data_IF_912472579180
#
_entry.id   IF_912472579180
#
_cell.length_a   1.000
_cell.length_b   1.000
_cell.length_c   1.000
_cell.angle_alpha   90.00
_cell.angle_beta   90.00
_cell.angle_gamma   90.00
#
_symmetry.space_group_name_H-M   'P 1'
#
loop_
_entity.id
_entity.type
_entity.pdbx_description
1 polymer ?
#
# COMPACT_ATOMS: atom_id res chain seq x y z
N UNK A 1 -19.64 -9.36 12.87
CA UNK A 1 -19.21 -8.16 11.78
C UNK A 1 -18.57 -7.32 12.32
N UNK A 2 -17.07 -7.84 12.37
CA UNK A 2 -15.66 -7.14 12.68
C UNK A 2 -15.31 -5.66 11.91
N UNK A 3 -15.52 -4.56 12.33
CA UNK A 3 -15.61 -3.74 11.47
C UNK A 3 -13.90 -3.26 11.63
N UNK A 4 -13.25 -4.15 10.22
CA UNK A 4 -11.70 -3.69 10.07
C UNK A 4 -11.74 -2.12 9.97
N UNK A 5 -11.29 -1.29 10.53
CA UNK A 5 -10.66 -0.56 10.53
C UNK A 5 -8.97 -0.66 10.49
N UNK A 6 -8.71 -0.14 9.72
CA UNK A 6 -6.79 -0.21 9.19
C UNK A 6 -7.00 1.43 9.15
N UNK A 7 -6.90 2.07 9.67
CA UNK A 7 -6.02 3.17 9.94
C UNK A 7 -4.80 3.15 11.16
N UNK A 8 -3.80 3.33 10.39
CA UNK A 8 -2.61 3.51 11.37
C UNK A 8 -1.65 4.30 10.20
N UNK A 9 -0.80 5.23 10.42
CA UNK A 9 0.16 5.83 9.78
C UNK A 9 1.18 4.88 10.51
N UNK A 10 2.25 4.73 10.30
CA UNK A 10 3.20 4.17 10.42
C UNK A 10 3.14 3.29 11.25
N UNK A 11 2.64 2.70 11.57
CA UNK A 11 2.76 1.48 13.07
C UNK A 11 3.07 0.24 12.58
N UNK A 12 4.02 -0.24 12.52
CA UNK A 12 4.08 -1.81 13.00
C UNK A 12 2.86 -3.08 13.62
N UNK A 13 2.11 -2.44 13.81
CA UNK A 13 1.00 -3.45 14.17
C UNK A 13 1.44 -4.82 13.15
N UNK A 14 1.94 -5.59 14.12
CA UNK A 14 2.60 -6.50 13.54
C UNK A 14 1.53 -8.01 13.20
N UNK A 15 1.47 -7.96 11.66
CA UNK A 15 0.03 -8.05 11.37
C UNK A 15 0.70 -9.99 10.84
N UNK A 16 0.00 -11.15 11.79
CA UNK A 16 0.34 -12.11 11.72
C UNK A 16 1.35 -13.03 10.47
N UNK A 17 1.80 -13.70 10.88
CA UNK A 17 2.85 -14.27 9.51
C UNK A 17 2.27 -15.03 8.73
N UNK A 18 2.40 -14.67 7.64
CA UNK A 18 1.69 -14.91 6.18
C UNK A 18 0.19 -13.69 5.98
N UNK A 19 0.13 -13.36 6.41
CA UNK A 19 -0.44 -11.75 5.96
C UNK A 19 -0.26 -10.85 5.12
N UNK A 20 -0.77 -11.43 4.15
CA UNK A 20 -0.20 -10.78 2.88
C UNK A 20 -1.69 -9.70 2.15
N UNK A 21 -1.08 -9.06 1.16
CA UNK A 21 -1.80 -7.72 0.30
C UNK A 21 -2.44 -8.93 -0.75
N UNK A 22 -3.75 -9.22 -0.74
CA UNK A 22 -4.31 -10.29 -1.66
C UNK A 22 -5.95 -9.68 -2.03
N UNK A 23 -6.21 -8.40 -2.59
CA UNK A 23 -7.00 -7.49 -2.61
C UNK A 23 -7.84 -8.34 -3.65
N UNK A 24 -9.26 -8.00 -3.83
CA UNK A 24 -10.44 -8.55 -5.26
C UNK A 24 -9.95 -7.53 -6.05
N UNK A 25 -10.58 -7.47 -7.50
CA UNK A 25 -10.38 -6.68 -8.26
C UNK A 25 -11.32 -5.33 -7.82
N UNK A 26 -12.36 -5.76 -7.09
CA UNK A 26 -13.35 -4.68 -6.64
C UNK A 26 -12.92 -4.05 -5.55
N UNK A 27 -12.04 -4.16 -4.73
CA UNK A 27 -11.23 -3.99 -3.72
C UNK A 27 -9.98 -2.81 -4.59
N UNK A 28 -9.73 -3.60 -5.19
CA UNK A 28 -8.46 -2.46 -5.95
C UNK A 28 -9.10 -1.09 -6.77
N UNK A 29 -10.54 -1.53 -7.29
CA UNK A 29 -11.30 -0.33 -7.95
C UNK A 29 -11.54 0.30 -6.83
N UNK A 30 -12.78 0.08 -5.92
CA UNK A 30 -13.50 1.03 -5.46
C UNK A 30 -13.08 1.15 -4.06
N UNK A 31 -12.00 0.91 -3.05
CA UNK A 31 -11.46 1.15 -1.81
C UNK A 31 -9.70 1.80 -2.46
N UNK A 32 -9.17 1.66 -3.21
CA UNK A 32 -7.60 2.13 -3.79
C UNK A 32 -8.00 3.51 -4.80
N UNK A 33 -8.16 2.56 -5.82
CA UNK A 33 -8.51 3.87 -7.13
C UNK A 33 -9.19 4.70 -6.96
N UNK A 34 -10.80 4.50 -6.83
CA UNK A 34 -11.66 5.45 -6.53
C UNK A 34 -11.00 6.11 -5.47
N UNK A 35 -10.66 5.48 -4.01
CA UNK A 35 -10.47 6.72 -2.70
C UNK A 35 -9.47 7.84 -3.62
N UNK A 36 -8.28 6.66 -4.09
CA UNK A 36 -6.99 8.12 -4.43
C UNK A 36 -7.94 9.24 -5.59
N UNK A 37 -8.16 9.04 -6.33
CA UNK A 37 -9.01 9.32 -7.35
C UNK A 37 -9.35 11.34 -6.92
N UNK A 38 -10.51 10.51 -5.69
CA UNK A 38 -11.02 11.38 -4.94
C UNK A 38 -10.81 11.80 -3.65
N UNK A 39 -9.21 11.42 -3.76
CA UNK A 39 -8.44 12.69 -2.59
C UNK A 39 -9.07 11.92 -1.05
N UNK A 40 -9.42 10.68 -1.42
CA UNK A 40 -10.24 10.19 0.13
C UNK A 40 -8.99 9.58 0.80
N UNK A 41 -9.31 9.40 2.26
CA UNK A 41 -8.15 8.38 2.93
C UNK A 41 -8.36 6.46 2.14
N UNK A 42 -7.21 6.41 1.96
CA UNK A 42 -6.84 5.12 1.34
C UNK A 42 -6.87 3.87 2.72
N UNK A 43 -7.14 2.87 2.47
CA UNK A 43 -7.28 1.69 3.36
C UNK A 43 -5.73 1.38 4.17
N UNK A 44 -4.62 1.47 3.13
CA UNK A 44 -3.46 1.50 3.89
C UNK A 44 -2.52 2.26 2.73
N UNK A 45 -1.30 2.74 2.44
CA UNK A 45 -0.91 3.60 2.22
C UNK A 45 0.72 2.34 1.81
N UNK A 46 -0.05 1.36 0.66
CA UNK A 46 0.62 0.17 0.32
C UNK A 46 1.15 0.34 -0.93
N UNK A 47 0.61 0.51 -1.84
CA UNK A 47 0.72 1.36 -3.33
C UNK A 47 1.29 2.22 -3.78
N UNK A 48 2.77 2.15 -3.88
CA UNK A 48 3.73 3.78 -4.14
C UNK A 48 3.38 4.12 -5.93
N UNK A 49 3.23 5.63 -5.69
CA UNK A 49 2.95 6.59 -6.55
C UNK A 49 4.80 6.44 -7.50
N UNK A 50 4.66 5.69 -8.79
CA UNK A 50 5.56 5.61 -10.11
C UNK A 50 4.77 6.09 -11.10
N UNK A 51 6.06 6.52 -11.90
CA UNK A 51 5.58 6.95 -13.49
C UNK A 51 6.18 5.38 -13.95
N UNK A 52 4.91 4.55 -14.02
CA UNK A 52 5.32 3.38 -14.58
C UNK A 52 5.77 2.85 -16.30
N UNK A 53 5.78 4.44 -16.89
CA UNK A 53 6.39 4.13 -18.30
C UNK A 53 7.55 4.16 -18.30
N UNK A 54 8.06 4.81 -17.34
CA UNK A 54 10.00 5.07 -17.26
C UNK A 54 10.73 4.45 -17.08
N UNK A 55 10.46 2.77 -16.71
CA UNK A 55 10.71 1.93 -16.06
C UNK A 55 10.81 0.58 -17.28
N UNK A 56 11.68 -0.18 -16.97
CA UNK A 56 11.48 -1.57 -17.17
C UNK A 56 10.80 -2.34 -16.69
N UNK A 57 9.80 -3.40 -16.52
CA UNK A 57 8.93 -4.34 -15.99
C UNK A 57 10.00 -4.95 -14.69
N UNK A 58 11.06 -5.24 -14.73
CA UNK A 58 12.32 -5.90 -14.06
C UNK A 58 12.98 -4.63 -12.64
N UNK A 59 12.61 -2.74 -13.10
CA UNK A 59 13.06 -2.64 -12.38
C UNK A 59 12.23 -1.46 -11.26
N UNK A 60 10.96 -2.26 -11.79
CA UNK A 60 9.52 -1.70 -10.47
C UNK A 60 10.18 -2.22 -8.95
N UNK A 61 10.67 -3.42 -8.89
CA UNK A 61 10.52 -3.92 -7.73
C UNK A 61 11.47 -3.65 -6.56
N UNK A 62 12.33 -3.13 -7.37
CA UNK A 62 14.17 -2.15 -6.51
C UNK A 62 13.51 -0.75 -6.35
N UNK A 63 12.76 0.13 -7.21
CA UNK A 63 12.06 0.99 -6.62
C UNK A 63 10.81 1.12 -5.37
N UNK A 64 10.61 -0.04 -4.91
CA UNK A 64 9.37 -0.04 -3.69
C UNK A 64 10.57 0.61 -3.07
N UNK A 65 10.20 1.64 -2.26
CA UNK A 65 11.02 2.63 -0.90
C UNK A 65 10.73 1.03 -0.12
N UNK A 66 12.00 0.59 0.53
CA UNK A 66 11.37 0.20 2.05
C UNK A 66 11.07 0.85 2.85
N UNK A 67 9.37 0.88 2.92
CA UNK A 67 8.93 1.96 4.16
C UNK A 67 9.49 1.92 5.32
N UNK A 68 10.55 1.56 5.57
CA UNK A 68 11.58 1.78 7.18
C UNK A 68 12.13 2.87 6.55
N UNK A 69 12.02 4.22 7.07
CA UNK A 69 12.85 4.99 7.17
C UNK A 69 13.76 5.16 7.98
N UNK A 70 15.18 5.28 7.56
CA UNK A 70 16.40 4.90 8.18
C UNK A 70 16.52 5.51 9.42
N UNK A 71 16.38 4.26 10.74
CA UNK A 71 17.05 4.16 12.13
C UNK A 71 18.27 4.21 12.25
N UNK A 72 18.77 4.45 11.74
CA UNK A 72 20.40 4.51 12.82
C UNK A 72 21.29 5.53 12.09
N UNK A 73 21.03 6.91 13.07
CA UNK A 73 22.31 7.55 12.86
C UNK A 73 24.24 7.55 12.43
#
# INVERSE_FOLDING_TARGET
MEKIKFVKNGVSNKLPPGFRFQPTDEELVFQYLKCKTFSYQLPASIIPEINVCKYDPWDLPVLRKPSIEMATA
#
